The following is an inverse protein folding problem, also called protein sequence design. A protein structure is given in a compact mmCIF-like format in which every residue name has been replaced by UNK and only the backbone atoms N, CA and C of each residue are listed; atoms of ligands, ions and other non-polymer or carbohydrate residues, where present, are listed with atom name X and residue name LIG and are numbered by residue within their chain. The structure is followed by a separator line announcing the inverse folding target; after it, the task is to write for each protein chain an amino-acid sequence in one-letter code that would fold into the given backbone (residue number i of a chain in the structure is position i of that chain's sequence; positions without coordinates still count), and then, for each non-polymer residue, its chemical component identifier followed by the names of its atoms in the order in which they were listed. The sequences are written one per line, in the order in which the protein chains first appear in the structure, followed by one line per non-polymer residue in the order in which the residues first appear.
data_IF_470689798534
#
_entry.id   IF_470689798534
#
_cell.length_a   1.000
_cell.length_b   1.000
_cell.length_c   1.000
_cell.angle_alpha   90.00
_cell.angle_beta   90.00
_cell.angle_gamma   90.00
#
_symmetry.space_group_name_H-M   'P 1'
#
loop_
_entity.id
_entity.type
_entity.pdbx_description
1 polymer ?
#
# COMPACT_ATOMS: atom_id res chain seq x y z
N UNK A 1 -25.18 53.54 30.28
CA UNK A 1 -25.43 51.83 30.47
C UNK A 1 -24.85 51.38 29.32
N UNK A 2 -23.83 50.83 28.95
CA UNK A 2 -23.56 50.02 28.16
C UNK A 2 -24.98 48.53 27.97
N UNK A 3 -25.20 48.59 26.89
CA UNK A 3 -26.13 47.50 27.17
C UNK A 3 -25.79 46.13 27.40
N UNK A 4 -26.03 45.44 28.81
CA UNK A 4 -25.45 44.24 29.01
C UNK A 4 -25.45 42.81 28.06
N UNK A 5 -26.47 42.96 27.38
CA UNK A 5 -26.61 42.42 26.09
C UNK A 5 -25.34 42.30 25.42
N UNK A 6 -24.89 43.60 24.52
CA UNK A 6 -23.56 43.37 24.24
C UNK A 6 -22.38 42.88 24.32
N UNK A 7 -22.20 43.47 25.80
CA UNK A 7 -20.85 42.31 26.25
C UNK A 7 -21.29 41.07 27.01
N UNK A 8 -22.75 40.20 27.04
CA UNK A 8 -22.61 39.23 26.93
C UNK A 8 -22.79 38.03 25.00
N UNK A 9 -23.52 39.08 24.03
CA UNK A 9 -23.07 38.44 22.96
C UNK A 9 -21.57 38.45 22.58
N UNK A 10 -20.12 39.62 22.76
CA UNK A 10 -18.99 39.45 22.70
C UNK A 10 -18.80 38.04 23.65
N UNK A 11 -19.13 37.91 24.45
CA UNK A 11 -18.35 36.53 25.31
C UNK A 11 -18.60 35.50 24.92
N UNK A 12 -20.58 35.09 24.41
CA UNK A 12 -20.92 34.13 23.97
C UNK A 12 -19.68 34.06 22.36
N UNK A 13 -19.92 34.79 21.75
CA UNK A 13 -19.29 35.24 20.55
C UNK A 13 -17.85 34.44 20.51
N UNK A 14 -17.13 34.77 21.69
CA UNK A 14 -15.51 34.43 21.65
C UNK A 14 -15.97 32.79 22.43
N UNK A 15 -16.52 32.45 22.90
CA UNK A 15 -16.87 31.02 23.52
C UNK A 15 -17.05 29.95 22.37
N UNK A 16 -18.39 30.82 21.58
CA UNK A 16 -18.15 29.48 20.50
C UNK A 16 -17.06 29.15 19.57
N UNK A 17 -16.19 30.40 18.63
CA UNK A 17 -15.27 30.26 18.29
C UNK A 17 -14.19 29.56 18.88
N UNK A 18 -13.88 29.47 20.19
CA UNK A 18 -13.16 28.83 21.12
C UNK A 18 -13.34 27.41 20.66
N UNK A 19 -14.82 27.14 21.31
CA UNK A 19 -15.63 25.29 21.05
C UNK A 19 -15.22 25.23 19.91
N UNK A 20 -15.50 25.66 18.51
CA UNK A 20 -15.69 25.55 17.16
C UNK A 20 -14.24 25.04 16.75
N UNK A 21 -13.40 25.72 16.92
CA UNK A 21 -11.98 25.74 17.06
C UNK A 21 -11.44 24.59 17.84
N UNK A 22 -11.95 24.35 19.05
CA UNK A 22 -11.37 22.80 19.84
C UNK A 22 -11.79 21.36 19.08
N UNK A 23 -13.46 21.43 19.00
CA UNK A 23 -13.84 20.36 18.26
C UNK A 23 -13.03 20.36 16.66
N UNK A 24 -12.97 21.50 15.97
CA UNK A 24 -12.57 20.57 14.92
C UNK A 24 -10.66 20.14 15.11
N UNK A 25 -10.18 20.89 15.85
CA UNK A 25 -8.73 20.42 16.05
C UNK A 25 -9.06 19.04 17.10
N UNK A 26 -9.84 18.73 17.51
CA UNK A 26 -10.59 17.62 18.01
C UNK A 26 -10.62 16.23 16.64
N UNK A 27 -11.65 17.04 16.35
CA UNK A 27 -11.94 15.57 14.77
C UNK A 27 -10.34 15.96 13.56
N UNK A 28 -9.36 17.07 13.87
CA UNK A 28 -8.37 16.50 13.38
C UNK A 28 -7.50 15.29 13.64
N UNK A 29 -7.82 15.62 15.11
CA UNK A 29 -6.25 14.58 15.73
C UNK A 29 -7.24 13.02 15.87
N UNK A 30 -8.59 12.81 15.81
CA UNK A 30 -9.13 11.57 15.60
C UNK A 30 -9.13 11.17 14.11
N UNK A 31 -8.83 11.79 13.05
CA UNK A 31 -8.62 11.70 11.92
C UNK A 31 -6.97 10.94 11.81
N UNK A 32 -6.21 11.63 12.28
CA UNK A 32 -4.86 11.65 12.45
C UNK A 32 -4.48 10.14 13.01
N UNK A 33 -5.32 9.94 14.13
CA UNK A 33 -5.16 8.61 15.19
C UNK A 33 -5.76 7.32 14.33
N UNK A 34 -6.86 7.69 13.25
CA UNK A 34 -7.46 6.95 12.60
C UNK A 34 -6.91 6.14 11.99
N UNK A 35 -6.41 7.70 10.89
CA UNK A 35 -5.04 7.51 9.65
C UNK A 35 -4.15 7.26 9.98
N UNK A 36 -3.38 6.59 11.48
CA UNK A 36 -2.01 5.88 11.61
C UNK A 36 -1.51 5.26 10.55
N UNK A 37 -1.39 4.96 9.92
CA UNK A 37 -0.02 4.06 8.78
C UNK A 37 -0.10 3.20 9.42
N UNK A 38 0.00 2.01 8.70
CA UNK A 38 0.50 0.66 8.40
C UNK A 38 2.04 0.70 8.47
N UNK A 39 3.26 0.32 8.88
CA UNK A 39 4.25 -0.92 7.95
C UNK A 39 4.59 -1.62 7.20
N UNK A 40 5.20 -1.20 6.27
CA UNK A 40 5.55 -2.92 4.80
C UNK A 40 5.36 -4.17 5.84
N UNK A 41 6.26 -3.62 6.87
CA UNK A 41 6.68 -5.36 7.74
C UNK A 41 4.95 -5.56 8.46
N UNK A 42 4.28 -4.79 8.62
CA UNK A 42 2.97 -4.94 9.49
C UNK A 42 2.10 -5.82 8.76
N UNK A 43 2.05 -4.81 6.89
CA UNK A 43 0.84 -5.64 6.33
C UNK A 43 1.59 -7.05 5.78
N UNK A 44 3.02 -6.66 5.43
CA UNK A 44 3.44 -8.81 4.88
C UNK A 44 3.35 -9.41 6.03
N UNK A 45 3.37 -9.12 7.22
CA UNK A 45 2.99 -10.61 8.43
C UNK A 45 1.04 -10.38 8.10
N UNK A 46 0.36 -9.06 8.01
CA UNK A 46 -0.91 -9.32 7.54
C UNK A 46 -1.25 -9.86 6.43
N UNK A 47 -0.79 -9.95 5.44
CA UNK A 47 -0.80 -10.78 4.03
C UNK A 47 -0.26 -12.25 4.67
N UNK A 48 0.74 -12.37 5.38
CA UNK A 48 0.73 -14.21 5.65
C UNK A 48 -0.12 -14.63 6.37
N UNK A 49 -0.37 -14.03 7.69
CA UNK A 49 -1.87 -14.62 8.41
C UNK A 49 -2.88 -15.05 7.57
N UNK A 50 -3.77 -13.92 6.52
CA UNK A 50 -4.33 -14.56 5.67
C UNK A 50 -4.31 -15.16 4.47
N UNK A 51 -2.97 -15.16 3.84
CA UNK A 51 -3.15 -15.75 2.86
C UNK A 51 -1.29 -16.83 2.69
N UNK A 52 -1.45 -17.76 3.81
CA UNK A 52 -0.15 -18.11 4.09
C UNK A 52 0.65 -18.73 3.26
N UNK A 53 1.39 -18.60 3.02
CA UNK A 53 3.11 -19.14 2.41
C UNK A 53 2.83 -20.69 2.68
N UNK A 54 2.55 -21.84 1.40
CA UNK A 54 2.71 -23.32 1.46
C UNK A 54 4.12 -23.26 0.07
N UNK A 55 4.51 -24.59 0.15
CA UNK A 55 5.35 -25.14 -1.08
C UNK A 55 4.25 -25.78 -1.89
N UNK A 56 4.60 -25.50 -3.26
CA UNK A 56 4.29 -25.91 -3.96
C UNK A 56 4.90 -27.66 -4.90
N UNK A 57 3.51 -28.33 -5.12
CA UNK A 57 3.94 -29.89 -5.27
C UNK A 57 2.87 -30.14 -6.26
N UNK A 58 3.51 -31.22 -7.23
CA UNK A 58 2.81 -31.66 -8.45
C UNK A 58 1.10 -32.14 -8.19
N UNK A 59 1.26 -32.67 -6.88
CA UNK A 59 0.01 -32.63 -6.51
C UNK A 59 -1.22 -31.85 -6.38
N UNK A 60 -0.91 -30.27 -6.07
CA UNK A 60 -1.16 -29.38 -6.14
C UNK A 60 -1.71 -28.82 -7.38
N UNK A 61 -1.10 -29.10 -8.25
CA UNK A 61 -1.33 -28.85 -9.95
C UNK A 61 -2.54 -29.81 -10.70
N UNK A 62 -2.92 -30.66 -10.07
CA UNK A 62 -4.12 -31.63 -10.70
C UNK A 62 -5.53 -30.55 -9.89
N UNK A 63 -5.21 -29.51 -9.49
CA UNK A 63 -6.81 -28.94 -8.52
C UNK A 63 -6.39 -27.05 -8.69
N UNK A 64 -5.49 -27.07 -9.59
CA UNK A 64 -4.83 -25.59 -9.38
C UNK A 64 -4.21 -25.08 -10.55
N UNK A 65 -3.80 -23.58 -10.93
CA UNK A 65 -3.27 -22.80 -11.78
C UNK A 65 -2.06 -23.87 -12.20
N UNK A 66 -1.28 -24.16 -13.24
CA UNK A 66 0.09 -24.78 -13.24
C UNK A 66 1.04 -23.22 -13.12
N UNK A 67 0.64 -22.70 -13.46
CA UNK A 67 1.70 -21.10 -14.04
C UNK A 67 1.00 -19.94 -13.23
N UNK A 68 2.39 -19.06 -12.70
CA UNK A 68 2.03 -17.62 -12.25
C UNK A 68 1.63 -16.62 -13.16
N UNK A 69 0.20 -16.27 -13.16
CA UNK A 69 0.18 -15.13 -14.24
C UNK A 69 0.13 -13.82 -13.87
N UNK A 70 1.42 -13.75 -13.18
CA UNK A 70 2.12 -12.49 -12.98
C UNK A 70 3.37 -12.55 -13.33
N UNK A 71 4.26 -13.35 -13.37
CA UNK A 71 6.06 -13.69 -13.88
C UNK A 71 5.89 -14.39 -15.02
N UNK A 72 4.34 -15.20 -15.33
CA UNK A 72 4.41 -16.20 -16.97
C UNK A 72 5.08 -17.57 -16.52
N UNK A 73 5.76 -17.79 -15.66
CA UNK A 73 6.50 -18.89 -15.05
C UNK A 73 5.86 -20.29 -14.44
N UNK A 74 6.12 -21.12 -15.17
CA UNK A 74 5.46 -22.04 -14.42
C UNK A 74 5.75 -22.56 -13.05
N UNK A 75 4.93 -23.40 -11.92
CA UNK A 75 5.69 -23.75 -10.93
C UNK A 75 6.29 -24.74 -10.95
N UNK A 76 7.17 -24.60 -10.10
CA UNK A 76 7.96 -26.02 -9.86
C UNK A 76 8.13 -26.38 -8.32
N UNK A 77 8.25 -27.86 -8.21
CA UNK A 77 8.29 -28.47 -6.86
C UNK A 77 8.87 -27.48 -5.91
N UNK A 78 8.54 -27.23 -4.84
CA UNK A 78 9.19 -26.58 -3.57
C UNK A 78 9.26 -25.25 -3.35
N UNK A 79 8.50 -24.67 -4.65
CA UNK A 79 8.21 -23.07 -4.72
C UNK A 79 7.63 -22.73 -3.79
N UNK A 80 7.56 -21.49 -3.23
CA UNK A 80 6.98 -20.45 -2.13
C UNK A 80 5.81 -20.03 -2.99
N UNK A 81 4.50 -20.76 -3.23
CA UNK A 81 3.18 -19.99 -3.32
C UNK A 81 2.12 -19.71 -2.32
N UNK A 82 1.24 -19.02 -2.61
CA UNK A 82 -0.04 -18.70 -2.20
C UNK A 82 -1.32 -18.91 -2.99
N UNK A 83 -2.38 -19.85 -2.29
CA UNK A 83 -4.03 -19.53 -2.86
C UNK A 83 -4.64 -18.77 -2.31
N UNK A 84 -5.23 -18.19 -2.93
CA UNK A 84 -6.29 -16.74 -2.74
C UNK A 84 -7.71 -17.83 -2.49
N UNK A 85 -8.27 -16.85 -1.73
CA UNK A 85 -10.03 -17.68 -1.42
C UNK A 85 -10.66 -17.56 -2.74
N UNK A 86 -10.43 -17.05 -3.80
CA UNK A 86 -10.51 -17.04 -4.70
C UNK A 86 -10.20 -18.68 -6.07
N UNK A 87 -9.24 -19.13 -5.25
CA UNK A 87 -8.60 -20.64 -6.06
C UNK A 87 -7.90 -19.88 -7.01
N UNK A 88 -7.38 -18.60 -7.12
CA UNK A 88 -5.94 -18.46 -8.04
C UNK A 88 -4.75 -18.27 -7.51
N UNK A 89 -3.75 -19.22 -7.82
CA UNK A 89 -2.57 -19.28 -7.20
C UNK A 89 -1.18 -18.55 -7.92
N UNK A 90 -0.22 -17.78 -7.11
CA UNK A 90 0.69 -17.01 -7.45
C UNK A 90 2.20 -17.44 -6.69
N UNK A 91 3.15 -16.93 -7.22
CA UNK A 91 4.23 -17.27 -6.49
C UNK A 91 4.37 -16.13 -5.13
N UNK A 92 4.68 -16.36 -3.78
CA UNK A 92 4.37 -15.67 -2.83
C UNK A 92 5.01 -14.27 -3.20
N UNK A 93 6.13 -13.92 -3.68
CA UNK A 93 6.55 -12.48 -3.91
C UNK A 93 6.02 -12.14 -4.66
N UNK A 94 5.77 -12.87 -6.02
CA UNK A 94 4.77 -11.58 -7.07
C UNK A 94 3.00 -11.57 -6.57
N UNK A 95 2.87 -12.03 -5.56
CA UNK A 95 1.90 -11.80 -5.26
C UNK A 95 1.90 -10.96 -3.97
N UNK A 96 2.91 -11.29 -3.15
CA UNK A 96 3.36 -9.85 -2.25
C UNK A 96 3.62 -8.40 -2.85
N UNK A 97 4.52 -8.80 -3.66
CA UNK A 97 4.91 -7.36 -4.45
C UNK A 97 3.37 -6.86 -5.31
N UNK A 98 2.13 -7.55 -5.86
CA UNK A 98 1.32 -6.92 -6.32
C UNK A 98 0.52 -6.33 -5.17
N UNK A 99 0.41 -6.87 -4.36
CA UNK A 99 -0.46 -6.86 -2.86
C UNK A 99 -0.77 -5.17 -2.50
N UNK A 100 0.93 -4.97 -2.57
CA UNK A 100 1.51 -3.73 -1.80
C UNK A 100 1.41 -2.86 -3.37
N UNK A 101 1.91 -3.12 -4.05
CA UNK A 101 1.54 -1.72 -5.40
C UNK A 101 0.72 -1.63 -5.87
N UNK A 102 -0.81 -2.49 -6.32
CA UNK A 102 -2.25 -2.30 -6.74
C UNK A 102 -2.93 -2.45 -5.72
N UNK A 103 -4.41 -2.17 -5.96
CA UNK A 103 -5.36 -2.51 -5.29
C UNK A 103 -5.72 -3.60 -4.14
N UNK A 104 -4.72 -4.52 -4.19
CA UNK A 104 -4.68 -5.57 -3.08
C UNK A 104 -6.02 -6.75 -3.78
N UNK A 105 -6.52 -6.75 -4.78
CA UNK A 105 -7.03 -7.45 -5.46
C UNK A 105 -6.35 -8.46 -6.50
N UNK A 106 -6.92 -9.73 -6.75
CA UNK A 106 -6.41 -10.64 -7.15
C UNK A 106 -6.03 -10.22 -8.45
N UNK A 107 -5.24 -10.66 -9.29
CA UNK A 107 -4.52 -10.13 -10.51
C UNK A 107 -5.22 -11.25 -12.09
N UNK A 108 -6.11 -12.19 -11.64
CA UNK A 108 -7.24 -13.01 -12.25
C UNK A 108 -8.46 -12.20 -12.40
N UNK A 109 -9.24 -11.87 -11.43
CA UNK A 109 -10.17 -11.68 -11.21
C UNK A 109 -11.03 -10.62 -10.33
N UNK A 110 -9.77 -10.33 -9.87
CA UNK A 110 -10.30 -8.87 -9.33
C UNK A 110 -11.10 -8.95 -8.04
N UNK A 111 -11.17 -10.21 -7.55
CA UNK A 111 -11.74 -10.19 -6.16
C UNK A 111 -10.91 -9.35 -5.02
N UNK A 112 -11.21 -8.83 -4.16
CA UNK A 112 -10.40 -8.22 -3.13
C UNK A 112 -9.65 -9.50 -1.90
N UNK A 113 -8.39 -9.07 -2.21
CA UNK A 113 -7.53 -9.95 -1.19
C UNK A 113 -7.89 -9.73 -0.02
N UNK A 114 -7.29 -8.09 0.39
CA UNK A 114 -7.39 -8.00 1.80
C UNK A 114 -8.22 -6.80 2.28
N UNK A 115 -8.97 -6.12 3.30
CA UNK A 115 -9.73 -5.50 4.00
C UNK A 115 -9.14 -3.84 3.08
N UNK A 116 -10.29 -3.57 2.72
CA UNK A 116 -10.23 -1.80 2.49
C UNK A 116 -9.41 -0.90 3.72
N UNK A 117 -9.71 -1.29 4.59
CA UNK A 117 -8.76 -0.74 6.07
C UNK A 117 -7.69 -0.55 6.28
N UNK A 118 -6.80 -1.97 6.41
CA UNK A 118 -5.42 -2.33 5.70
C UNK A 118 -4.35 -1.78 4.86
N UNK A 119 -5.30 -1.82 3.45
CA UNK A 119 -4.16 -1.28 2.26
C UNK A 119 -4.75 0.08 2.45
N UNK A 120 -5.69 0.60 2.89
CA UNK A 120 -5.97 2.61 3.05
C UNK A 120 -4.70 2.68 3.93
N UNK A 121 -4.42 2.26 5.14
CA UNK A 121 -3.11 2.24 6.21
C UNK A 121 -1.95 1.90 5.34
N UNK A 122 -1.67 1.03 4.80
CA UNK A 122 -0.47 0.94 3.86
C UNK A 122 -0.26 1.85 2.79
N UNK A 123 -1.47 2.12 1.94
CA UNK A 123 -0.86 2.97 1.18
C UNK A 123 -0.36 4.51 1.46
N UNK A 124 -1.19 5.01 2.41
CA UNK A 124 -1.39 5.85 3.03
C UNK A 124 0.19 6.42 3.99
N UNK A 125 1.09 5.09 4.50
CA UNK A 125 2.79 4.91 4.92
C UNK A 125 3.82 5.07 3.69
N UNK A 126 3.35 4.39 2.38
CA UNK A 126 4.13 5.02 1.38
C UNK A 126 3.79 5.91 0.37
N UNK A 127 2.56 6.95 0.54
CA UNK A 127 2.62 8.05 -0.24
C UNK A 127 3.37 8.85 1.14
N UNK A 128 3.65 8.78 2.94
CA UNK A 128 4.50 9.70 3.44
C UNK A 128 6.21 9.50 3.30
N UNK A 129 6.15 7.86 2.63
CA UNK A 129 7.74 7.52 2.33
C UNK A 129 8.05 8.44 1.25
N UNK A 130 7.15 8.21 0.23
CA UNK A 130 7.61 8.80 -1.06
C UNK A 130 7.97 10.41 -0.91
N UNK A 131 7.24 10.85 -0.55
CA UNK A 131 6.57 12.73 0.05
C UNK A 131 8.25 12.98 0.87
N UNK A 132 8.52 12.10 1.33
CA UNK A 132 9.78 12.34 2.26
C UNK A 132 11.11 12.03 1.74
N UNK A 133 10.92 11.46 0.79
CA UNK A 133 12.39 10.91 0.02
C UNK A 133 12.25 11.84 -0.78
N UNK A 134 11.07 12.28 -1.67
CA UNK A 134 11.34 13.60 -2.80
C UNK A 134 11.36 15.02 -1.84
N UNK A 135 11.36 15.26 -0.57
CA UNK A 135 11.91 16.18 -0.09
C UNK A 135 13.65 16.74 0.41
N UNK A 136 14.31 15.43 0.58
CA UNK A 136 15.82 15.00 0.60
C UNK A 136 16.27 14.00 -0.28
N UNK A 137 16.65 14.67 -1.49
CA UNK A 137 18.38 14.29 -1.72
C UNK A 137 18.52 14.20 -3.05
N UNK A 138 19.31 15.20 -3.87
CA UNK A 138 19.94 14.82 -5.06
C UNK A 138 20.99 13.72 -4.88
N UNK A 139 20.51 12.77 -4.68
CA UNK A 139 21.17 11.62 -4.74
C UNK A 139 20.61 10.67 -4.97
N UNK A 140 19.76 9.89 -6.34
CA UNK A 140 20.23 9.20 -7.17
C UNK A 140 20.65 7.67 -7.57
N UNK A 141 19.91 7.22 -6.79
CA UNK A 141 20.27 5.56 -6.97
C UNK A 141 20.01 5.07 -8.39
N UNK A 142 18.96 5.60 -8.99
CA UNK A 142 18.85 5.29 -9.92
C UNK A 142 19.00 6.39 -11.89
N UNK A 143 21.00 6.92 -11.71
CA UNK A 143 21.33 7.04 -12.50
C UNK A 143 22.49 5.99 -12.83
N UNK A 144 22.52 4.87 -12.47
CA UNK A 144 23.69 3.65 -12.83
C UNK A 144 23.15 2.76 -13.96
N UNK A 145 21.83 3.37 -14.49
CA UNK A 145 21.41 1.95 -15.76
C UNK A 145 21.57 3.35 -16.96
N UNK A 146 22.56 4.03 -17.39
CA UNK A 146 22.28 4.96 -18.72
C UNK A 146 23.83 5.23 -18.84
N UNK A 147 24.54 4.18 -18.93
CA UNK A 147 26.02 4.79 -19.47
C UNK A 147 26.52 3.21 -19.96
N UNK A 148 26.00 2.71 -19.85
CA UNK A 148 26.32 0.94 -20.81
C UNK A 148 25.37 0.86 -21.61
N UNK A 149 25.05 1.01 -22.49
CA UNK A 149 24.42 0.56 -23.93
C UNK A 149 23.77 1.65 -24.30
N UNK A 150 25.15 2.15 -24.91
CA UNK A 150 24.41 3.27 -26.27
C UNK A 150 25.90 3.93 -27.09
N UNK A 151 26.50 2.72 -27.99
CA UNK A 151 27.29 3.18 -28.88
C UNK A 151 27.18 2.26 -30.00
N UNK A 152 26.43 2.77 -30.96
CA UNK A 152 25.63 1.67 -32.22
C UNK A 152 27.01 2.02 -33.38
N UNK A 153 26.96 0.92 -34.04
CA UNK A 153 27.35 0.75 -35.38
C UNK A 153 29.23 1.19 -36.11
N UNK A 154 29.50 -0.08 -36.39
CA UNK A 154 30.05 0.01 -37.57
C UNK A 154 30.00 -1.52 -38.23
N UNK A 155 29.27 -1.25 -39.60
CA UNK A 155 29.86 -2.34 -41.03
C UNK A 155 31.05 -2.58 -41.18
N UNK A 156 31.27 -3.71 -41.65
CA UNK A 156 31.87 -4.22 -42.77
C UNK A 156 32.30 -5.51 -42.56
N UNK A 157 32.27 -6.93 -43.29
CA UNK A 157 33.00 -7.61 -43.90
C UNK A 157 33.45 -8.79 -43.27
#
# INVERSE_FOLDING_TARGET
MRPVGEVLNRLCGRMIVVLVSLLLDLIILVHKLRSRPITTRQYLKFIEEKNPTICYTKRLKAEHEAECRVCLSEFKEGEKVRNLKCKHTFHRDCLDKWLQEYWATCPLCRKQVLPHDVVSKHRQHRNQVEAGVNGNEYHLPFLMSAFQDGNTSHRYL
#
